data_IF_872308856184
#
_entry.id   IF_872308856184
#
_cell.length_a   1.000
_cell.length_b   1.000
_cell.length_c   1.000
_cell.angle_alpha   90.00
_cell.angle_beta   90.00
_cell.angle_gamma   90.00
#
_symmetry.space_group_name_H-M   'P 1'
#
loop_
_entity.id
_entity.type
_entity.pdbx_description
1 polymer ?
#
# COMPACT_ATOMS: atom_id res chain seq x y z
N UNK A 1 13.85 -4.39 13.60
CA UNK A 1 14.47 -2.72 14.44
C UNK A 1 15.36 -2.47 13.35
N UNK A 2 15.66 -1.17 12.72
CA UNK A 2 16.95 -0.89 12.18
C UNK A 2 17.37 0.89 12.12
N UNK A 3 18.35 1.15 11.91
CA UNK A 3 18.79 2.58 11.86
C UNK A 3 17.82 3.56 11.05
N UNK A 4 17.49 4.65 11.73
CA UNK A 4 16.73 5.76 10.59
C UNK A 4 17.74 5.76 9.34
N UNK A 5 16.77 6.42 8.25
CA UNK A 5 17.30 7.50 7.31
C UNK A 5 18.52 8.69 7.57
N UNK A 6 19.71 8.81 7.52
CA UNK A 6 19.80 9.87 7.56
C UNK A 6 19.60 11.63 7.74
N UNK A 7 18.60 11.44 6.46
CA UNK A 7 17.68 12.63 6.38
C UNK A 7 16.46 12.89 7.14
N UNK A 8 16.02 11.74 7.99
CA UNK A 8 14.73 12.07 8.69
C UNK A 8 15.03 11.01 10.03
N UNK A 9 15.67 11.56 10.95
CA UNK A 9 16.39 10.46 12.05
C UNK A 9 15.50 10.20 13.33
N UNK A 10 14.14 11.11 12.69
CA UNK A 10 12.98 10.87 13.95
C UNK A 10 11.82 9.80 13.39
N UNK A 11 11.98 9.33 11.94
CA UNK A 11 11.04 8.69 11.92
C UNK A 11 11.35 6.97 11.48
N UNK A 12 10.19 6.60 11.94
CA UNK A 12 10.42 4.79 11.10
C UNK A 12 10.63 4.85 9.49
N UNK A 13 10.47 3.65 8.64
CA UNK A 13 10.47 3.95 7.19
C UNK A 13 9.51 2.22 6.76
N UNK A 14 8.87 2.73 5.45
CA UNK A 14 8.02 1.57 4.71
C UNK A 14 8.54 1.52 3.77
N UNK A 15 9.15 0.00 3.70
CA UNK A 15 9.50 -0.33 2.27
C UNK A 15 8.58 -1.70 1.70
N UNK A 16 8.24 -1.27 0.08
CA UNK A 16 8.18 -2.02 -0.22
C UNK A 16 8.35 -3.53 -1.12
N UNK A 17 7.61 -4.59 -1.64
CA UNK A 17 8.77 -5.52 -2.16
C UNK A 17 7.17 -6.41 -3.29
N UNK A 18 7.32 -6.23 -4.17
CA UNK A 18 6.68 -6.74 -4.95
C UNK A 18 6.74 -7.73 -5.81
N UNK A 19 5.99 -9.42 -5.46
CA UNK A 19 6.86 -10.55 -5.99
C UNK A 19 5.78 -10.87 -7.05
N UNK A 20 5.92 -11.23 -8.64
CA UNK A 20 4.91 -11.52 -9.62
C UNK A 20 4.89 -13.31 -9.46
N UNK A 21 4.57 -13.77 -8.79
CA UNK A 21 4.71 -15.49 -9.06
C UNK A 21 4.13 -15.81 -10.86
N UNK A 22 5.73 -17.06 -10.78
CA UNK A 22 5.18 -17.65 -11.98
C UNK A 22 3.79 -18.25 -11.89
N UNK A 23 3.36 -18.98 -11.14
CA UNK A 23 1.40 -19.37 -10.87
C UNK A 23 0.37 -18.41 -11.45
N UNK A 24 0.53 -16.98 -11.20
CA UNK A 24 0.18 -16.03 -11.63
C UNK A 24 -0.53 -15.71 -13.43
N UNK A 25 0.72 -16.28 -14.13
CA UNK A 25 0.83 -16.15 -15.60
C UNK A 25 2.15 -16.79 -15.63
N UNK A 26 1.81 -17.51 -17.27
CA UNK A 26 3.08 -17.90 -17.39
C UNK A 26 3.88 -16.90 -18.29
N UNK A 27 3.41 -15.69 -18.13
CA UNK A 27 3.77 -14.47 -18.60
C UNK A 27 5.21 -13.63 -17.77
N UNK A 28 4.70 -14.40 -16.37
CA UNK A 28 5.70 -13.89 -15.08
C UNK A 28 7.12 -15.18 -14.97
N UNK A 29 7.19 -16.23 -15.47
CA UNK A 29 8.31 -16.64 -15.78
C UNK A 29 9.60 -16.16 -15.94
N UNK A 30 10.75 -16.67 -15.15
CA UNK A 30 12.14 -16.17 -15.04
C UNK A 30 11.76 -14.65 -14.59
N UNK A 31 12.04 -14.26 -15.36
CA UNK A 31 12.05 -12.53 -15.20
C UNK A 31 11.03 -11.84 -15.84
N UNK A 32 10.08 -12.26 -16.27
CA UNK A 32 8.34 -11.68 -17.19
C UNK A 32 8.04 -10.91 -16.53
N UNK A 33 7.98 -10.67 -14.64
CA UNK A 33 7.21 -10.09 -14.33
C UNK A 33 8.23 -9.15 -13.32
N UNK A 34 9.29 -8.75 -13.32
CA UNK A 34 10.54 -8.09 -13.03
C UNK A 34 9.93 -6.62 -13.09
N UNK A 35 9.59 -6.05 -14.63
CA UNK A 35 9.30 -4.68 -15.11
C UNK A 35 7.83 -4.74 -14.08
N UNK A 36 6.89 -5.46 -14.16
CA UNK A 36 5.75 -4.79 -13.78
C UNK A 36 5.68 -5.06 -11.86
N UNK A 37 6.14 -5.51 -11.60
CA UNK A 37 6.95 -5.56 -10.18
C UNK A 37 7.56 -4.81 -9.53
N UNK A 38 8.87 -4.19 -10.47
CA UNK A 38 9.02 -2.55 -10.10
C UNK A 38 8.54 -1.59 -10.06
N UNK A 39 7.32 -1.62 -11.32
CA UNK A 39 6.52 0.10 -10.99
C UNK A 39 5.10 -0.35 -10.27
N UNK A 40 4.70 -1.32 -9.39
CA UNK A 40 3.65 -1.49 -8.90
C UNK A 40 4.22 -1.03 -7.38
N UNK A 41 6.00 -1.27 -7.13
CA UNK A 41 6.94 -1.37 -5.95
C UNK A 41 7.31 0.88 -6.04
N UNK A 42 7.79 0.91 -7.39
CA UNK A 42 7.95 2.47 -7.32
C UNK A 42 6.06 3.10 -7.11
N UNK A 43 5.72 2.65 -7.64
CA UNK A 43 4.19 3.13 -6.81
C UNK A 43 3.60 3.38 -5.67
N UNK A 44 3.92 2.36 -5.18
CA UNK A 44 3.51 2.29 -3.83
C UNK A 44 4.40 3.33 -3.15
N UNK A 45 5.78 3.30 -3.48
CA UNK A 45 6.60 4.43 -2.58
C UNK A 45 6.21 5.77 -3.27
N UNK A 46 5.67 5.85 -4.09
CA UNK A 46 5.32 7.35 -4.38
C UNK A 46 4.29 7.53 -3.25
N UNK A 47 3.39 6.99 -3.35
CA UNK A 47 1.97 7.30 -2.76
C UNK A 47 2.13 6.77 -1.60
N UNK A 48 3.06 6.35 -0.49
CA UNK A 48 3.32 6.36 0.32
C UNK A 48 4.42 7.28 0.89
N UNK A 49 5.15 8.03 0.31
CA UNK A 49 6.15 8.93 0.54
C UNK A 49 5.39 10.25 1.32
N UNK A 50 4.79 10.33 1.27
CA UNK A 50 4.06 11.39 2.16
C UNK A 50 3.94 11.38 3.28
N UNK A 51 4.33 12.28 3.97
CA UNK A 51 4.32 11.62 5.99
C UNK A 51 3.06 11.99 6.58
N UNK A 52 2.06 12.21 5.85
CA UNK A 52 0.58 12.14 6.18
C UNK A 52 -0.40 10.93 6.27
N UNK A 53 0.48 9.68 5.49
CA UNK A 53 -0.12 8.43 5.25
C UNK A 53 -0.17 7.34 6.40
N UNK A 54 1.09 7.43 6.68
CA UNK A 54 1.45 6.92 8.02
C UNK A 54 2.55 7.77 9.09
N UNK A 55 1.47 7.64 10.38
CA UNK A 55 2.27 8.18 11.41
C UNK A 55 4.00 7.60 11.53
N UNK A 56 4.76 7.81 11.19
CA UNK A 56 6.55 7.34 11.17
C UNK A 56 7.39 8.16 12.50
N UNK A 57 6.58 8.87 12.90
CA UNK A 57 7.22 9.53 14.33
C UNK A 57 6.95 8.24 15.10
N UNK A 58 5.79 7.55 15.43
CA UNK A 58 5.25 6.75 16.27
C UNK A 58 5.86 5.61 16.19
N UNK A 59 7.23 5.43 14.99
CA UNK A 59 7.75 4.26 14.58
C UNK A 59 8.94 4.68 15.27
N UNK A 60 9.25 5.54 15.59
CA UNK A 60 10.57 6.11 16.21
C UNK A 60 10.73 5.82 17.46
N UNK A 61 12.44 4.79 17.98
CA UNK A 61 12.27 4.26 19.09
C UNK A 61 13.32 5.74 19.50
N UNK A 62 14.67 5.37 19.17
CA UNK A 62 15.32 6.43 20.09
C UNK A 62 15.89 7.12 18.73
N UNK A 63 15.56 8.79 18.48
CA UNK A 63 15.68 9.27 17.46
C UNK A 63 17.18 8.66 17.24
N UNK A 64 17.55 8.89 15.75
CA UNK A 64 19.06 8.77 14.90
C UNK A 64 19.56 7.39 15.42
N UNK A 65 18.96 6.74 16.20
CA UNK A 65 19.62 5.41 16.63
C UNK A 65 18.74 3.90 16.37
N UNK A 66 17.79 4.35 16.42
CA UNK A 66 16.51 3.15 16.31
C UNK A 66 15.20 3.43 16.11
N UNK A 67 14.65 2.99 14.68
CA UNK A 67 13.39 3.05 14.59
C UNK A 67 12.62 1.53 13.76
N UNK A 68 11.30 1.73 14.13
CA UNK A 68 11.07 0.26 13.14
C UNK A 68 10.96 0.68 11.63
N UNK A 69 11.54 -0.42 10.69
CA UNK A 69 11.17 -0.30 9.63
C UNK A 69 10.25 -1.96 8.99
N UNK A 70 9.08 -1.07 8.72
CA UNK A 70 8.09 -1.86 8.29
C UNK A 70 8.38 -2.29 6.81
N UNK A 71 8.77 -3.64 6.82
CA UNK A 71 8.53 -4.28 5.19
C UNK A 71 7.36 -5.21 4.52
N UNK A 72 7.18 -4.19 3.29
CA UNK A 72 5.55 -4.92 3.12
C UNK A 72 5.61 -5.75 2.05
N UNK A 73 5.56 -6.82 1.97
CA UNK A 73 5.78 -8.22 0.88
C UNK A 73 4.53 -8.57 0.07
N UNK A 74 4.76 -8.48 -0.88
CA UNK A 74 3.11 -8.59 -1.79
C UNK A 74 3.56 -9.43 -2.80
N UNK A 75 2.63 -10.28 -2.87
CA UNK A 75 2.59 -11.68 -3.36
C UNK A 75 1.68 -11.47 -4.55
N UNK A 76 1.82 -11.59 -5.98
CA UNK A 76 1.01 -12.02 -6.74
C UNK A 76 0.71 -13.17 -6.87
N UNK A 77 -0.59 -14.07 -6.73
CA UNK A 77 -1.05 -15.06 -7.04
C UNK A 77 -1.64 -15.80 -8.41
N UNK A 78 -2.58 -14.45 -8.82
CA UNK A 78 -3.13 -14.65 -9.92
C UNK A 78 -3.16 -13.27 -10.90
N UNK A 79 -3.15 -12.98 -12.30
CA UNK A 79 -3.44 -12.69 -13.06
C UNK A 79 -4.40 -12.13 -13.96
N UNK A 80 -5.79 -10.89 -12.93
CA UNK A 80 -7.00 -10.82 -13.30
C UNK A 80 -7.10 -9.40 -14.00
N UNK A 81 -5.76 -8.38 -14.20
CA UNK A 81 -6.11 -7.83 -14.70
C UNK A 81 -6.37 -6.39 -13.15
N UNK A 82 -6.23 -5.58 -13.48
CA UNK A 82 -6.59 -4.23 -12.37
C UNK A 82 -5.10 -4.24 -11.33
N UNK A 83 -3.61 -5.05 -10.90
CA UNK A 83 -3.05 -5.64 -10.31
C UNK A 83 -2.83 -4.33 -8.85
N UNK A 84 -2.66 -3.11 -9.73
CA UNK A 84 -2.38 -1.72 -8.60
C UNK A 84 -3.37 -1.49 -7.94
N UNK A 85 -4.40 -1.65 -7.93
CA UNK A 85 -5.53 -1.16 -7.16
C UNK A 85 -5.78 -2.24 -5.50
N UNK A 86 -5.59 -3.47 -6.54
CA UNK A 86 -5.80 -5.03 -5.79
C UNK A 86 -4.66 -4.32 -4.81
N UNK A 87 -3.17 -4.59 -5.19
CA UNK A 87 -1.98 -4.39 -4.41
C UNK A 87 -2.15 -3.19 -3.38
N UNK A 88 -2.89 -2.21 -3.52
CA UNK A 88 -2.90 -1.13 -2.68
C UNK A 88 -3.91 -1.47 -1.61
N UNK A 89 -5.62 -2.32 -1.89
CA UNK A 89 -5.78 -2.68 -1.18
C UNK A 89 -5.65 -3.58 -0.17
N UNK A 90 -4.83 -4.46 -0.61
CA UNK A 90 -4.17 -5.37 0.23
C UNK A 90 -2.93 -5.18 1.50
N UNK A 91 -2.25 -4.12 0.84
CA UNK A 91 -1.24 -2.81 1.50
C UNK A 91 -2.41 -2.37 2.88
N UNK A 92 -3.78 -1.59 2.55
CA UNK A 92 -4.18 -1.20 3.56
C UNK A 92 -4.79 -1.79 4.35
N UNK A 93 -4.86 -3.26 3.75
CA UNK A 93 -6.16 -4.46 5.14
C UNK A 93 -4.31 -4.65 5.87
N UNK A 94 -3.73 -5.21 5.14
CA UNK A 94 -2.30 -5.50 5.98
C UNK A 94 -1.89 -4.47 7.05
N UNK A 95 -1.59 -3.47 6.37
CA UNK A 95 -1.15 -2.26 7.65
C UNK A 95 -2.66 -1.91 8.93
N UNK A 96 -3.57 -2.40 8.28
CA UNK A 96 -4.46 -1.81 9.49
C UNK A 96 -4.09 -3.33 10.43
N UNK A 97 -3.97 -4.55 9.65
CA UNK A 97 -3.94 -5.52 10.47
C UNK A 97 -2.67 -5.49 11.38
N UNK A 98 -1.68 -4.98 11.44
CA UNK A 98 -0.24 -4.79 11.99
C UNK A 98 -0.10 -4.66 13.28
N UNK A 99 0.47 -5.34 14.15
CA UNK A 99 0.67 -4.59 15.42
C UNK A 99 2.34 -4.96 15.36
N UNK A 100 2.34 -3.25 16.08
CA UNK A 100 3.50 -3.59 16.84
C UNK A 100 4.43 -3.66 17.95
N UNK A 101 4.78 -4.72 18.25
CA UNK A 101 5.24 -4.37 19.83
C UNK A 101 5.55 -3.22 20.52
N UNK A 102 5.08 -3.04 21.57
CA UNK A 102 5.58 -2.09 22.37
C UNK A 102 7.52 -2.55 22.96
N UNK A 103 8.19 -0.96 23.04
CA UNK A 103 9.44 -1.27 23.20
C UNK A 103 9.68 -0.07 24.72
N UNK A 104 10.44 -0.59 25.54
CA UNK A 104 10.72 0.02 26.48
C UNK A 104 12.24 0.59 26.64
N UNK A 105 12.35 1.89 26.97
CA UNK A 105 13.60 2.31 26.57
C UNK A 105 14.56 2.66 28.04
N UNK A 106 15.38 1.73 28.44
CA UNK A 106 15.96 1.92 29.50
C UNK A 106 17.59 2.66 28.87
N UNK A 107 18.03 3.76 29.97
CA UNK A 107 19.31 4.54 30.00
C UNK A 107 20.15 3.69 30.81
N UNK A 108 21.31 3.09 30.56
CA UNK A 108 22.22 2.56 30.98
C UNK A 108 23.18 3.79 32.16
N UNK A 109 23.87 3.30 32.86
CA UNK A 109 24.89 4.63 33.50
C UNK A 109 25.89 5.33 32.36
N UNK A 110 26.42 4.48 31.37
CA UNK A 110 27.19 4.68 30.75
C UNK A 110 26.36 6.06 29.77
N UNK A 111 25.29 5.69 29.47
CA UNK A 111 24.29 6.71 28.66
C UNK A 111 23.66 5.81 27.30
N UNK A 112 23.90 4.84 27.01
CA UNK A 112 24.05 4.09 25.71
C UNK A 112 22.45 3.13 26.38
N UNK A 113 21.80 3.44 25.28
CA UNK A 113 20.14 3.24 25.59
C UNK A 113 20.05 1.29 25.22
N UNK A 114 19.42 0.74 26.05
CA UNK A 114 18.89 -0.70 26.29
C UNK A 114 17.37 -0.63 25.22
N UNK A 115 16.96 -1.45 24.37
CA UNK A 115 15.73 -1.39 24.05
C UNK A 115 15.73 -2.99 24.54
N UNK A 116 14.35 -3.23 25.46
CA UNK A 116 13.83 -4.21 25.83
C UNK A 116 12.27 -4.73 25.09
N UNK A 117 11.88 -5.19 24.90
CA UNK A 117 10.70 -5.49 24.00
C UNK A 117 10.20 -6.13 25.06
N UNK A 118 8.22 -5.69 24.98
CA UNK A 118 7.10 -6.31 26.12
C UNK A 118 7.32 -7.79 25.83
N UNK A 119 7.45 -8.82 26.35
CA UNK A 119 6.94 -10.29 26.52
C UNK A 119 6.09 -10.63 26.30
N UNK A 120 5.16 -9.35 26.85
CA UNK A 120 3.18 -9.66 26.71
C UNK A 120 2.99 -9.12 24.87
N UNK A 121 2.25 -10.47 24.79
CA UNK A 121 2.06 -10.72 23.24
C UNK A 121 0.86 -9.28 22.86
N UNK A 122 0.02 -9.34 23.80
CA UNK A 122 -1.41 -8.22 24.01
C UNK A 122 -0.57 -6.77 24.07
N UNK A 123 0.70 -6.33 24.06
CA UNK A 123 1.01 -4.90 24.47
C UNK A 123 1.99 -4.55 23.36
N UNK A 124 0.80 -4.39 22.17
CA UNK A 124 0.74 -4.07 20.90
C UNK A 124 -0.04 -2.78 20.46
N UNK A 125 0.64 -2.03 19.70
CA UNK A 125 0.16 -1.10 18.68
C UNK A 125 -0.14 -1.16 17.98
N UNK A 126 -1.82 -0.71 17.24
CA UNK A 126 -1.79 -0.39 16.14
C UNK A 126 -1.73 0.65 15.42
N UNK A 127 -1.72 0.18 13.85
CA UNK A 127 -1.09 1.58 13.24
C UNK A 127 -2.07 1.97 12.80
N UNK A 128 -2.16 3.62 12.77
CA UNK A 128 -3.50 4.36 12.16
C UNK A 128 -3.23 4.24 10.36
N UNK A 129 -4.42 3.66 9.94
CA UNK A 129 -4.43 3.17 8.73
C UNK A 129 -5.75 4.34 8.10
N UNK A 130 -5.83 5.40 8.79
CA UNK A 130 -7.25 6.29 8.55
C UNK A 130 -6.52 7.34 6.77
N UNK A 131 -5.54 7.78 6.96
CA UNK A 131 -4.79 8.58 5.51
C UNK A 131 -4.17 7.85 4.58
N UNK A 132 -4.24 6.05 4.78
CA UNK A 132 -3.28 5.48 4.01
C UNK A 132 -3.88 5.12 2.54
N UNK A 133 -3.16 5.37 1.35
CA UNK A 133 -4.17 5.80 0.10
C UNK A 133 -4.14 4.56 -0.18
N UNK A 134 -5.26 4.66 -1.23
CA UNK A 134 -5.49 3.20 -2.07
C UNK A 134 -5.22 3.91 -3.99
N UNK A 135 -5.06 2.51 -4.41
CA UNK A 135 -4.93 3.04 -5.97
C UNK A 135 -6.72 3.00 -6.62
N UNK A 136 -6.33 3.88 -7.65
CA UNK A 136 -7.99 3.59 -8.47
C UNK A 136 -7.17 3.84 -10.08
N UNK A 137 -7.03 2.97 -10.68
CA UNK A 137 -6.80 3.07 -11.95
C UNK A 137 -7.89 3.31 -13.08
N UNK A 138 -7.40 4.14 -13.89
CA UNK A 138 -8.64 4.57 -15.17
C UNK A 138 -7.71 4.35 -16.52
N UNK A 139 -8.55 3.31 -17.25
CA UNK A 139 -8.02 2.81 -18.31
C UNK A 139 -8.99 3.58 -19.38
N UNK A 140 -8.30 4.09 -20.97
CA UNK A 140 -8.38 4.83 -21.83
C UNK A 140 -8.80 4.17 -22.60
N UNK A 141 -9.96 3.74 -23.58
CA UNK A 141 -10.46 2.88 -24.18
C UNK A 141 -10.64 4.00 -25.33
N UNK A 142 -10.47 3.93 -26.41
CA UNK A 142 -11.08 4.98 -27.55
C UNK A 142 -11.56 6.48 -26.96
N UNK A 143 -12.50 6.64 -26.84
CA UNK A 143 -12.87 8.63 -26.10
C UNK A 143 -13.62 8.11 -24.92
N UNK A 144 -13.75 6.70 -24.13
CA UNK A 144 -14.05 6.64 -22.72
C UNK A 144 -13.44 6.03 -22.03
N UNK A 145 -13.37 5.72 -20.75
CA UNK A 145 -12.62 5.25 -20.03
C UNK A 145 -13.16 4.04 -19.19
N UNK A 146 -12.55 2.93 -18.64
CA UNK A 146 -13.25 2.40 -18.18
C UNK A 146 -12.04 2.32 -16.73
N UNK A 147 -12.75 1.26 -15.42
CA UNK A 147 -12.19 1.44 -14.17
C UNK A 147 -12.54 0.18 -13.62
N UNK A 148 -11.41 -0.49 -13.32
CA UNK A 148 -11.43 -2.25 -12.93
C UNK A 148 -11.12 -2.80 -14.38
N UNK A 149 -10.36 -2.66 -15.29
CA UNK A 149 -10.55 -3.38 -16.42
C UNK A 149 -9.72 -4.58 -16.40
N UNK A 150 -10.37 -5.29 -16.97
CA UNK A 150 -9.90 -7.06 -17.65
C UNK A 150 -8.85 -6.83 -18.14
N UNK A 151 -7.79 -7.98 -17.91
CA UNK A 151 -6.80 -7.97 -18.81
C UNK A 151 -7.23 -7.89 -20.53
N UNK A 152 -8.22 -8.29 -20.55
CA UNK A 152 -8.61 -7.97 -22.59
C UNK A 152 -8.55 -6.76 -22.86
N UNK A 153 -9.38 -5.60 -21.70
CA UNK A 153 -9.45 -4.29 -21.67
C UNK A 153 -7.89 -3.68 -21.33
N UNK A 154 -7.34 -3.82 -20.69
CA UNK A 154 -5.76 -3.42 -20.72
C UNK A 154 -5.18 -3.55 -21.78
N UNK A 155 -5.23 -5.00 -22.38
CA UNK A 155 -4.71 -4.96 -23.88
C UNK A 155 -5.01 -4.09 -24.58
N UNK A 156 -6.18 -3.61 -25.14
CA UNK A 156 -7.31 -2.21 -25.47
C UNK A 156 -6.75 -0.94 -25.21
N UNK A 157 -6.07 -0.80 -24.39
CA UNK A 157 -5.86 0.59 -23.94
C UNK A 157 -4.97 1.37 -23.82
N UNK A 158 -4.43 2.18 -24.55
CA UNK A 158 -2.82 2.96 -25.20
C UNK A 158 -2.88 3.82 -24.17
N UNK A 159 -3.80 4.32 -22.61
CA UNK A 159 -3.21 5.10 -21.77
C UNK A 159 -3.95 4.80 -20.67
N UNK A 160 -2.93 4.78 -19.80
CA UNK A 160 -3.89 4.49 -18.36
C UNK A 160 -3.56 5.65 -17.43
N UNK A 161 -4.18 5.96 -16.22
CA UNK A 161 -4.46 7.15 -14.89
C UNK A 161 -4.64 6.44 -14.19
N UNK A 162 -3.32 6.14 -13.62
CA UNK A 162 -3.23 5.84 -12.16
C UNK A 162 -3.10 6.69 -10.99
N UNK A 163 -4.28 6.68 -9.90
CA UNK A 163 -4.91 7.60 -9.28
C UNK A 163 -4.80 7.35 -7.40
N UNK A 164 -3.38 7.86 -6.61
CA UNK A 164 -3.53 7.54 -5.13
C UNK A 164 -4.54 8.38 -4.84
N UNK A 165 -5.23 7.85 -3.81
CA UNK A 165 -6.37 8.66 -3.21
C UNK A 165 -6.49 8.25 -1.77
N UNK A 166 -6.62 9.12 -0.85
CA UNK A 166 -7.31 9.40 0.35
C UNK A 166 -8.79 8.56 1.09
N UNK A 167 -8.91 8.28 2.10
CA UNK A 167 -10.42 8.33 2.51
C UNK A 167 -11.33 9.61 2.07
N UNK A 168 -10.32 10.96 2.06
CA UNK A 168 -11.05 12.36 2.38
C UNK A 168 -11.21 12.20 0.95
N UNK A 169 -10.76 12.05 -0.31
CA UNK A 169 -10.23 11.92 -1.62
C UNK A 169 -9.60 12.96 -1.68
N UNK A 170 -8.58 13.01 -1.08
CA UNK A 170 -7.53 13.85 -1.26
C UNK A 170 -6.40 12.98 -2.12
N UNK A 171 -5.54 13.38 -3.38
CA UNK A 171 -5.17 12.67 -4.01
C UNK A 171 -3.12 12.87 -3.52
N UNK A 172 -2.95 11.70 -3.39
CA UNK A 172 -1.17 11.46 -2.73
C UNK A 172 -0.61 11.71 -3.99
N UNK A 173 -1.31 10.98 -5.04
CA UNK A 173 0.53 10.57 -6.31
C UNK A 173 -0.70 10.78 -7.15
N UNK A 174 -0.15 10.80 -8.29
CA UNK A 174 -0.87 10.96 -10.07
C UNK A 174 0.34 10.26 -10.69
N UNK A 175 -0.04 9.64 -11.49
CA UNK A 175 0.94 8.66 -12.09
C UNK A 175 0.22 8.50 -14.45
N UNK A 176 0.48 8.24 -15.20
CA UNK A 176 0.07 8.70 -16.13
C UNK A 176 1.10 7.33 -16.98
N UNK A 177 0.34 6.33 -17.44
CA UNK A 177 1.47 4.79 -18.03
C UNK A 177 0.52 5.36 -19.46
N UNK A 178 0.95 4.45 -19.97
CA UNK A 178 0.59 3.90 -21.99
C UNK A 178 1.68 5.26 -22.43
N UNK A 179 1.43 5.01 -23.81
CA UNK A 179 2.18 5.17 -25.29
C UNK A 179 1.26 6.44 -25.53
N UNK A 180 -0.33 6.79 -25.54
CA UNK A 180 -0.56 7.51 -26.07
C UNK A 180 -0.94 8.60 -25.32
N UNK A 181 -1.01 9.94 -25.76
CA UNK A 181 -1.45 10.91 -25.31
C UNK A 181 -3.02 10.91 -24.79
N UNK A 182 -3.14 11.85 -23.68
CA UNK A 182 -4.45 12.55 -23.11
C UNK A 182 -4.84 14.10 -23.02
N UNK A 183 -6.16 14.15 -23.49
CA UNK A 183 -6.17 15.16 -23.31
C UNK A 183 -6.55 15.48 -21.77
N UNK A 184 -6.19 17.03 -21.98
CA UNK A 184 -6.24 18.16 -20.41
C UNK A 184 -7.97 17.84 -19.72
N UNK A 185 -8.87 17.94 -20.84
CA UNK A 185 -10.03 17.62 -20.24
C UNK A 185 -10.61 16.12 -19.62
N UNK A 186 -10.31 15.69 -20.43
CA UNK A 186 -10.18 14.08 -19.94
C UNK A 186 -9.41 13.88 -19.00
N UNK A 187 -8.13 13.95 -18.27
CA UNK A 187 -7.67 14.11 -17.10
C UNK A 187 -8.52 14.12 -16.38
N UNK A 188 -9.46 16.01 -15.99
CA UNK A 188 -10.44 16.01 -15.08
C UNK A 188 -11.45 15.30 -15.07
N UNK A 189 -12.25 15.13 -15.64
CA UNK A 189 -13.19 14.15 -15.87
C UNK A 189 -12.60 12.68 -15.38
N UNK A 190 -11.54 11.97 -15.45
CA UNK A 190 -11.13 11.08 -14.97
C UNK A 190 -10.63 11.20 -13.50
N UNK A 191 -10.34 12.08 -13.15
CA UNK A 191 -9.83 12.10 -11.68
C UNK A 191 -11.11 12.48 -10.66
N UNK A 192 -12.04 13.20 -11.30
CA UNK A 192 -13.55 13.52 -10.81
C UNK A 192 -14.19 12.16 -10.68
N UNK A 193 -14.12 10.78 -11.53
CA UNK A 193 -14.44 9.76 -11.36
C UNK A 193 -13.65 9.03 -10.47
N UNK A 194 -12.26 8.88 -10.45
CA UNK A 194 -11.29 8.32 -10.01
C UNK A 194 -11.51 8.93 -8.15
N UNK A 195 -11.55 10.17 -7.94
CA UNK A 195 -12.45 10.46 -6.71
C UNK A 195 -13.35 9.77 -6.07
N UNK A 196 -14.41 9.43 -6.87
CA UNK A 196 -15.58 8.59 -6.29
C UNK A 196 -15.55 7.68 -5.90
N UNK A 197 -14.80 6.90 -6.96
CA UNK A 197 -14.78 5.64 -6.76
C UNK A 197 -13.61 4.83 -5.42
N UNK A 198 -12.54 5.56 -5.69
CA UNK A 198 -11.50 5.82 -4.11
C UNK A 198 -12.33 5.48 -3.00
N UNK A 199 -13.33 6.78 -2.68
CA UNK A 199 -13.71 7.13 -1.69
C UNK A 199 -15.17 5.46 -1.38
N UNK A 200 -15.61 5.15 -2.62
CA UNK A 200 -16.70 3.81 -2.23
C UNK A 200 -15.65 3.17 -1.72
N UNK A 201 -14.46 2.99 -2.75
CA UNK A 201 -13.53 1.73 -2.06
C UNK A 201 -13.42 1.49 -0.92
N UNK A 202 -12.51 3.27 -0.52
CA UNK A 202 -12.01 2.75 1.01
C UNK A 202 -13.21 2.91 1.95
N UNK A 203 -14.20 3.13 1.51
CA UNK A 203 -15.78 2.99 2.68
C UNK A 203 -16.04 1.56 2.44
N UNK A 204 -15.81 0.82 1.77
CA UNK A 204 -16.32 -0.75 1.65
C UNK A 204 -15.25 -1.32 2.33
N UNK A 205 -13.96 -1.05 2.29
CA UNK A 205 -12.66 -2.08 2.60
C UNK A 205 -12.90 -1.59 4.44
N UNK A 206 -13.15 -0.36 4.77
CA UNK A 206 -13.34 -0.27 6.21
C UNK A 206 -14.13 -0.22 6.40
N UNK A 207 -15.48 -1.04 5.88
CA UNK A 207 -16.58 -1.43 6.77
C UNK A 207 -16.16 -3.22 6.70
N UNK A 208 -15.43 -3.56 5.93
CA UNK A 208 -15.13 -5.41 5.74
C UNK A 208 -13.94 -5.35 6.98
N UNK A 209 -13.65 -4.32 7.51
CA UNK A 209 -12.27 -4.63 8.22
C UNK A 209 -12.62 -4.61 9.44
N UNK A 210 -14.02 -2.81 9.58
CA UNK A 210 -14.51 -2.96 10.89
C UNK A 210 -15.58 -4.05 11.45
N UNK A 211 -16.13 -4.59 10.38
CA UNK A 211 -17.12 -5.98 11.03
C UNK A 211 -15.87 -7.20 10.65
N UNK A 212 -15.13 -7.34 10.24
CA UNK A 212 -14.49 -8.68 10.55
C UNK A 212 -12.99 -8.57 12.07
N UNK A 213 -13.03 -7.37 12.39
CA UNK A 213 -12.42 -7.04 13.93
C UNK A 213 -13.43 -7.02 14.94
N UNK A 214 -14.67 -6.54 14.95
CA UNK A 214 -16.09 -7.04 15.75
C UNK A 214 -16.53 -8.67 15.58
N UNK A 215 -15.76 -9.89 14.90
CA UNK A 215 -16.34 -11.35 15.18
C UNK A 215 -15.31 -11.41 16.56
N UNK A 216 -16.12 -11.82 17.26
CA UNK A 216 -14.96 -12.80 17.89
C UNK A 216 -14.83 -13.59 17.87
N UNK A 217 -15.49 -14.82 16.98
CA UNK A 217 -14.47 -16.14 16.85
C UNK A 217 -13.97 -15.79 14.81
N UNK A 218 -13.05 -15.77 15.20
CA UNK A 218 -12.78 -15.42 13.67
C UNK A 218 -11.81 -17.15 13.26
N UNK A 219 -12.97 -17.74 12.72
CA UNK A 219 -12.57 -19.14 11.83
C UNK A 219 -11.62 -18.82 10.61
N UNK A 220 -10.06 -18.88 10.86
CA UNK A 220 -9.56 -18.49 9.95
C UNK A 220 -9.14 -18.83 9.04
N UNK A 221 -10.30 -19.33 7.66
CA UNK A 221 -10.56 -19.79 6.65
C UNK A 221 -9.56 -19.14 5.53
N UNK A 222 -8.49 -19.93 5.20
CA UNK A 222 -7.55 -19.69 4.19
C UNK A 222 -6.99 -20.86 3.58
N UNK A 223 -7.16 -21.13 2.10
CA UNK A 223 -5.97 -21.84 1.13
C UNK A 223 -6.54 -23.34 2.11
N UNK A 224 -7.39 -23.54 2.76
CA UNK A 224 -7.87 -24.89 3.16
C UNK A 224 -8.74 -25.51 1.89
N UNK A 225 -8.17 -25.90 0.96
CA UNK A 225 -8.53 -27.39 0.06
C UNK A 225 -9.73 -28.92 0.99
#
# INVERSE_FOLDING_TARGET
>A
MGAPKLDSPSEGCVEFFVNCSANASLKFEGRGGDELATMITNALHRAFNNSSCVPRQNMCIVPGQHCWILYVDVLILEYGGNMLDTASLAVKAALHDTRIPKVEVSKNEEGISEIELSDNPFDCTQLDTTNVPCFVTLNKIGKQFVVDATPEEEACCLAKLLLALRSDGTLTAFLKEGTSSLDPESIFEMVQVGQRVGKEMHFALDDSLTKQENLTCKDKIGFLG
#
